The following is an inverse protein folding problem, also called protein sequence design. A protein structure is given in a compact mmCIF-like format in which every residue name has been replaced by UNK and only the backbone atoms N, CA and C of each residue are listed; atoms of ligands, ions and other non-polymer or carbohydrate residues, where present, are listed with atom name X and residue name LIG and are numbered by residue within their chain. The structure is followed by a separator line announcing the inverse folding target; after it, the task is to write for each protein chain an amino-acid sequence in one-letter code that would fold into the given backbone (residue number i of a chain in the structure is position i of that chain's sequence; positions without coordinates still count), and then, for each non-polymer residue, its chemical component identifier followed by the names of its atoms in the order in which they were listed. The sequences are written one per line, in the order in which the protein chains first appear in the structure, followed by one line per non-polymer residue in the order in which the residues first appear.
data_IF_538250627922
#
_entry.id   IF_538250627922
#
_cell.length_a   1.000
_cell.length_b   1.000
_cell.length_c   1.000
_cell.angle_alpha   90.00
_cell.angle_beta   90.00
_cell.angle_gamma   90.00
#
_symmetry.space_group_name_H-M   'P 1'
#
loop_
_entity.id
_entity.type
_entity.pdbx_description
1 polymer ?
#
# COMPACT_ATOMS: atom_id res chain seq x y z
N UNK A 1 -10.84 8.97 -4.96
CA UNK A 1 -10.24 8.49 -5.97
C UNK A 1 -9.74 6.75 -5.67
N UNK A 2 -9.58 5.86 -4.62
CA UNK A 2 -9.83 4.31 -5.01
C UNK A 2 -11.36 3.96 -4.33
N UNK A 3 -11.40 3.02 -5.23
CA UNK A 3 -12.40 2.82 -4.90
C UNK A 3 -12.78 1.36 -4.87
N UNK A 4 -13.15 0.08 -4.22
CA UNK A 4 -13.39 -1.11 -4.11
C UNK A 4 -14.32 -1.70 -3.88
N UNK A 5 -15.34 -2.44 -4.55
CA UNK A 5 -16.36 -3.39 -4.00
C UNK A 5 -16.46 -5.01 -4.42
N UNK A 6 -16.54 -5.64 -3.74
CA UNK A 6 -17.05 -7.03 -3.25
C UNK A 6 -15.44 -7.84 -3.79
N UNK A 7 -14.49 -6.91 -3.35
CA UNK A 7 -12.82 -7.81 -4.49
C UNK A 7 -13.02 -8.58 -3.90
N UNK A 8 -12.48 -9.96 -4.86
CA UNK A 8 -12.18 -11.28 -4.36
C UNK A 8 -10.88 -11.94 -5.32
N UNK A 9 -9.82 -12.67 -4.49
CA UNK A 9 -8.62 -13.32 -5.27
C UNK A 9 -8.96 -14.27 -4.77
N UNK A 10 -8.65 -15.49 -5.58
CA UNK A 10 -8.42 -16.87 -5.24
C UNK A 10 -7.41 -17.44 -6.29
N UNK A 11 -6.57 -18.29 -5.69
CA UNK A 11 -5.63 -18.50 -6.11
C UNK A 11 -5.62 -20.09 -6.44
N UNK A 12 -5.13 -20.60 -7.17
CA UNK A 12 -5.03 -22.16 -7.90
C UNK A 12 -3.84 -22.64 -7.86
N UNK A 13 -3.57 -23.34 -6.37
CA UNK A 13 -2.64 -24.39 -6.46
C UNK A 13 -2.42 -25.74 -6.70
N UNK A 14 -1.97 -26.09 -7.58
CA UNK A 14 -1.84 -27.62 -8.30
C UNK A 14 -1.49 -28.61 -6.89
N UNK A 15 -0.95 -27.94 -5.68
CA UNK A 15 -0.32 -28.93 -4.90
C UNK A 15 -1.26 -28.88 -3.53
N UNK A 16 -2.03 -27.78 -3.45
CA UNK A 16 -3.05 -27.54 -2.21
C UNK A 16 -4.40 -27.02 -2.03
N UNK A 17 -4.57 -26.97 -4.22
CA UNK A 17 -6.26 -26.89 -4.15
C UNK A 17 -6.27 -25.18 -4.67
N UNK A 18 -7.27 -24.59 -4.74
CA UNK A 18 -7.70 -23.45 -4.56
C UNK A 18 -7.59 -22.87 -3.03
N UNK A 19 -7.62 -21.39 -3.15
CA UNK A 19 -7.38 -20.92 -1.84
C UNK A 19 -7.92 -19.16 -1.76
N UNK A 20 -9.05 -19.19 -1.22
CA UNK A 20 -9.02 -17.41 -1.09
C UNK A 20 -8.12 -16.62 -0.62
N UNK A 21 -7.49 -15.79 -1.26
CA UNK A 21 -6.46 -14.54 -0.83
C UNK A 21 -7.33 -13.47 -0.25
N UNK A 22 -8.02 -12.95 -0.90
CA UNK A 22 -9.48 -11.92 -1.27
C UNK A 22 -10.64 -12.51 -0.84
N UNK A 23 -11.56 -12.14 0.44
CA UNK A 23 -12.86 -12.49 -0.06
C UNK A 23 -13.84 -10.87 0.71
N UNK A 24 -14.20 -11.00 -1.05
CA UNK A 24 -15.56 -9.57 -0.62
C UNK A 24 -15.21 -8.10 -0.41
N UNK A 25 -13.31 -8.74 -0.10
CA UNK A 25 -13.34 -7.09 0.04
C UNK A 25 -13.68 -5.49 -0.10
N UNK A 26 -14.54 -4.98 0.48
CA UNK A 26 -15.03 -3.29 -0.23
C UNK A 26 -14.68 -2.09 1.17
N UNK A 27 -14.03 -1.76 0.25
CA UNK A 27 -13.64 0.51 0.66
C UNK A 27 -13.56 1.27 0.08
N UNK A 28 -13.03 2.50 0.18
CA UNK A 28 -13.24 3.89 -0.76
C UNK A 28 -11.97 4.55 -0.09
N UNK A 29 -11.39 5.29 -0.77
CA UNK A 29 -10.19 6.48 -0.65
C UNK A 29 -10.50 7.72 -1.09
N UNK A 30 -10.55 8.39 -0.33
CA UNK A 30 -10.66 10.25 -0.91
C UNK A 30 -9.12 10.81 -1.10
N UNK A 31 -9.08 11.98 -2.01
CA UNK A 31 -8.12 12.66 -2.73
C UNK A 31 -7.75 13.26 -0.86
N UNK A 32 -6.76 13.72 -0.40
CA UNK A 32 -5.73 14.04 0.63
C UNK A 32 -6.21 12.82 2.28
N UNK A 33 -6.40 12.13 1.74
CA UNK A 33 -6.85 11.00 2.41
C UNK A 33 -5.63 9.52 2.88
N UNK A 34 -5.10 9.02 3.80
CA UNK A 34 -4.23 8.14 4.22
C UNK A 34 -4.92 7.26 4.75
N UNK A 35 -5.31 6.40 3.76
CA UNK A 35 -5.95 4.79 4.06
C UNK A 35 -5.07 4.06 4.40
N UNK A 36 -5.64 3.35 6.05
CA UNK A 36 -4.19 2.03 6.43
C UNK A 36 -5.23 1.23 6.15
N UNK A 37 -4.55 0.11 5.64
CA UNK A 37 -4.45 -1.48 5.23
C UNK A 37 -3.78 -2.20 6.40
N UNK A 38 -4.24 -2.52 7.83
CA UNK A 38 -3.85 -3.00 8.34
C UNK A 38 -4.02 -4.70 8.57
N UNK A 39 -2.91 -5.39 8.98
CA UNK A 39 -3.22 -6.69 9.60
C UNK A 39 -2.22 -7.60 9.41
N UNK A 40 -2.05 -9.01 10.05
CA UNK A 40 -1.03 -9.89 9.94
C UNK A 40 -0.66 -9.95 8.85
N UNK A 41 0.64 -11.08 8.64
CA UNK A 41 1.46 -11.63 7.27
C UNK A 41 0.13 -12.75 7.07
N UNK A 42 -0.04 -12.69 5.52
CA UNK A 42 -0.79 -13.23 5.08
C UNK A 42 -2.45 -12.78 5.16
N UNK A 43 -2.78 -11.96 5.70
CA UNK A 43 -4.02 -11.55 5.64
C UNK A 43 -4.67 -11.17 4.73
N UNK A 44 -3.89 -11.11 2.95
CA UNK A 44 -4.34 -10.35 1.90
C UNK A 44 -4.32 -9.19 1.46
N UNK A 45 -3.26 -8.39 2.48
CA UNK A 45 -2.92 -7.30 2.18
C UNK A 45 -2.27 -6.55 0.25
N UNK A 46 -0.92 -7.06 0.73
CA UNK A 46 -0.29 -7.52 -0.66
C UNK A 46 -0.76 -7.57 -1.61
N UNK A 47 -2.09 -8.95 -1.76
CA UNK A 47 -2.71 -8.70 -2.70
C UNK A 47 -3.76 -7.82 -3.65
N UNK A 48 -4.50 -7.25 -2.04
CA UNK A 48 -5.03 -6.01 -2.78
C UNK A 48 -4.57 -4.85 -3.25
N UNK A 49 -3.40 -4.57 -2.85
CA UNK A 49 -2.32 -3.23 -3.12
C UNK A 49 -2.39 -4.34 -4.87
N UNK A 50 -1.40 -5.29 -5.11
CA UNK A 50 -1.19 -5.92 -6.10
C UNK A 50 -2.25 -5.68 -7.30
N UNK A 51 -3.09 -5.90 -7.19
CA UNK A 51 -4.71 -5.87 -7.52
C UNK A 51 -5.07 -3.90 -8.11
N UNK A 52 -5.13 -3.15 -7.10
CA UNK A 52 -5.18 -1.69 -7.21
C UNK A 52 -4.00 -1.17 -8.34
N UNK A 53 -2.59 -2.07 -8.44
CA UNK A 53 -1.35 -1.51 -9.05
C UNK A 53 -1.48 -2.08 -9.84
N UNK A 54 -2.89 -3.03 -10.96
CA UNK A 54 -2.66 -3.46 -11.73
C UNK A 54 -1.66 -4.98 -12.33
N UNK A 55 -1.31 -5.21 -11.18
CA UNK A 55 -0.14 -6.72 -10.85
C UNK A 55 -0.83 -7.62 -11.12
N UNK A 56 -2.19 -7.70 -10.15
CA UNK A 56 -2.94 -9.06 -10.77
C UNK A 56 -4.11 -8.48 -10.63
N UNK A 57 -4.68 -9.72 -11.52
CA UNK A 57 -6.49 -9.42 -11.88
C UNK A 57 -7.36 -10.04 -10.47
N UNK A 58 -7.93 -9.29 -10.39
CA UNK A 58 -8.87 -9.77 -9.49
C UNK A 58 -10.17 -11.23 -9.86
N UNK A 59 -10.66 -11.77 -9.23
CA UNK A 59 -11.12 -13.25 -9.79
C UNK A 59 -12.70 -12.62 -9.89
N UNK A 60 -13.27 -11.86 -8.90
CA UNK A 60 -14.61 -10.91 -8.92
C UNK A 60 -14.30 -10.12 -8.11
N UNK A 61 -15.51 -9.17 -8.20
CA UNK A 61 -15.65 -7.74 -7.91
C UNK A 61 -14.78 -6.42 -8.78
N UNK A 62 -15.19 -5.63 -7.73
CA UNK A 62 -14.57 -3.97 -8.90
C UNK A 62 -13.97 -3.26 -8.43
N UNK A 63 -12.43 -3.04 -8.86
CA UNK A 63 -12.11 -1.88 -8.58
C UNK A 63 -11.59 -0.55 -9.74
N UNK A 64 -11.64 0.37 -8.91
CA UNK A 64 -11.52 1.57 -10.00
C UNK A 64 -10.05 2.64 -9.28
N UNK A 65 -9.68 2.95 -9.69
CA UNK A 65 -8.29 3.79 -9.19
C UNK A 65 -8.00 5.17 -9.79
N UNK A 66 -8.30 6.17 -9.59
CA UNK A 66 -8.36 7.77 -10.43
C UNK A 66 -9.65 7.89 -11.30
N UNK A 67 -10.83 6.73 -10.64
CA UNK A 67 -11.70 6.94 -11.71
C UNK A 67 -11.13 5.84 -13.08
N UNK A 68 -10.50 5.11 -13.21
CA UNK A 68 -10.11 3.98 -13.97
C UNK A 68 -10.09 2.24 -13.32
N UNK A 69 -10.94 1.50 -14.67
CA UNK A 69 -11.18 0.49 -13.68
C UNK A 69 -9.56 -0.14 -14.25
N UNK A 70 -8.98 -1.45 -13.33
CA UNK A 70 -8.39 -1.68 -12.91
C UNK A 70 -7.42 -3.15 -13.83
N UNK A 71 -8.71 -3.69 -14.43
CA UNK A 71 -8.84 -3.96 -15.59
C UNK A 71 -8.95 -3.89 -17.13
N UNK A 72 -10.10 -3.19 -17.09
CA UNK A 72 -10.01 -2.53 -18.16
C UNK A 72 -8.96 -1.41 -19.01
N UNK A 73 -8.97 -0.40 -18.22
CA UNK A 73 -8.27 0.95 -18.22
C UNK A 73 -6.88 0.78 -17.39
N UNK A 74 -6.20 -0.53 -17.66
CA UNK A 74 -4.80 -0.75 -16.14
C UNK A 74 -3.59 -0.09 -17.06
N UNK A 75 -3.46 0.50 -18.16
CA UNK A 75 -2.58 1.48 -18.89
C UNK A 75 -2.70 2.80 -17.99
N UNK A 76 -4.12 3.02 -17.99
CA UNK A 76 -4.16 4.60 -17.14
C UNK A 76 -4.02 4.47 -16.04
N UNK A 77 -4.58 3.34 -15.37
CA UNK A 77 -4.44 3.15 -13.58
C UNK A 77 -2.66 2.94 -13.37
N UNK A 78 -1.60 2.46 -14.12
CA UNK A 78 -0.43 2.79 -14.18
C UNK A 78 0.10 4.05 -14.33
N UNK A 79 -0.78 4.58 -15.13
CA UNK A 79 -0.03 6.24 -15.05
C UNK A 79 -0.23 7.19 -14.14
N UNK A 80 -1.39 6.67 -13.15
CA UNK A 80 -1.89 7.65 -12.42
C UNK A 80 -1.77 7.11 -10.81
N UNK A 81 -0.75 5.89 -10.85
CA UNK A 81 -0.61 5.68 -9.53
C UNK A 81 1.22 5.60 -9.32
N UNK A 82 1.86 5.64 -7.94
CA UNK A 82 3.08 5.35 -8.03
C UNK A 82 2.59 4.45 -6.93
N UNK A 83 3.65 3.17 -6.68
CA UNK A 83 4.08 2.29 -6.24
C UNK A 83 5.68 1.61 -5.34
N UNK A 84 5.14 1.84 -4.24
CA UNK A 84 6.54 1.73 -3.26
C UNK A 84 6.46 0.30 -2.35
N UNK A 85 7.08 -0.42 -2.09
CA UNK A 85 6.97 -1.66 -1.37
C UNK A 85 8.92 -1.52 -0.81
N UNK A 86 8.35 -2.76 0.14
CA UNK A 86 10.02 -2.77 0.55
C UNK A 86 10.61 -3.71 -0.04
N UNK A 87 10.42 -4.62 -0.96
CA UNK A 87 11.19 -5.05 -2.22
C UNK A 87 11.58 -4.53 -3.12
N UNK A 88 11.50 -3.40 -3.21
CA UNK A 88 11.31 -2.14 -4.37
C UNK A 88 13.43 -2.72 -5.21
N UNK A 89 12.91 -3.48 -6.25
CA UNK A 89 14.45 -3.30 -6.78
C UNK A 89 15.45 -2.13 -7.47
N UNK A 90 16.68 -1.94 -6.76
CA UNK A 90 17.18 -1.23 -7.06
C UNK A 90 18.42 -1.40 -8.15
N UNK A 91 18.88 -1.00 -9.12
CA UNK A 91 19.19 -1.22 -10.38
C UNK A 91 21.03 -0.56 -9.96
N UNK A 92 22.21 -1.76 -9.66
CA UNK A 92 23.62 -1.36 -8.28
C UNK A 92 24.42 -0.41 -9.46
N UNK A 93 24.30 -0.38 -10.76
CA UNK A 93 24.89 -0.01 -11.90
C UNK A 93 24.41 1.49 -11.88
N UNK A 94 23.32 1.80 -11.71
CA UNK A 94 22.88 3.20 -12.00
C UNK A 94 22.69 3.99 -10.98
N UNK A 95 23.18 5.44 -11.31
CA UNK A 95 23.05 6.22 -10.14
C UNK A 95 21.41 6.72 -9.25
N UNK A 96 21.53 7.19 -8.15
CA UNK A 96 20.26 7.93 -8.00
C UNK A 96 19.24 8.56 -8.77
N UNK A 97 20.18 9.45 -9.60
CA UNK A 97 19.65 10.45 -10.59
C UNK A 97 19.63 9.85 -12.31
N UNK A 98 19.94 9.03 -12.17
CA UNK A 98 19.61 7.64 -13.65
C UNK A 98 18.70 6.85 -13.29
N UNK A 99 18.53 6.63 -12.33
CA UNK A 99 17.41 5.81 -11.99
C UNK A 99 15.76 6.06 -12.11
N UNK A 100 15.75 7.76 -11.40
CA UNK A 100 14.50 8.84 -11.63
C UNK A 100 14.37 9.22 -12.26
N UNK A 101 15.62 9.28 -13.47
CA UNK A 101 15.45 10.14 -14.76
C UNK A 101 14.76 8.96 -16.01
N UNK A 102 15.44 7.55 -14.93
CA UNK A 102 15.23 6.43 -16.53
C UNK A 102 13.32 6.38 -16.14
N UNK A 103 12.70 6.24 -15.39
CA UNK A 103 11.33 6.13 -14.53
C UNK A 103 10.46 7.03 -15.08
N UNK A 104 10.76 8.25 -14.99
CA UNK A 104 10.70 9.80 -15.76
C UNK A 104 10.34 9.50 -16.98
N UNK A 105 11.17 8.88 -17.75
CA UNK A 105 11.13 8.68 -19.54
C UNK A 105 9.90 7.53 -19.64
N UNK A 106 10.22 6.62 -19.10
CA UNK A 106 9.26 5.56 -19.36
C UNK A 106 7.64 6.02 -18.80
N UNK A 107 7.46 6.97 -17.96
CA UNK A 107 6.16 7.99 -17.98
C UNK A 107 5.95 8.38 -19.32
N UNK A 108 7.20 9.04 -20.08
CA UNK A 108 6.64 9.26 -21.39
C UNK A 108 6.53 11.17 -20.66
N UNK A 109 7.20 11.68 -19.65
CA UNK A 109 7.73 12.86 -19.64
C UNK A 109 8.68 13.81 -20.37
N UNK A 110 7.88 14.78 -20.81
CA UNK A 110 9.07 15.64 -21.48
C UNK A 110 10.63 15.67 -20.95
N UNK A 111 11.61 15.89 -21.86
CA UNK A 111 13.03 15.78 -21.20
C UNK A 111 12.87 17.33 -20.45
N UNK A 112 12.67 18.37 -21.15
CA UNK A 112 12.61 19.60 -20.27
C UNK A 112 12.12 19.93 -18.48
N UNK A 113 10.84 19.23 -18.39
CA UNK A 113 9.88 19.21 -17.48
C UNK A 113 10.15 18.05 -16.88
N UNK A 114 10.76 16.66 -16.84
CA UNK A 114 11.53 16.08 -16.01
C UNK A 114 12.73 16.56 -15.44
N UNK A 115 13.72 17.20 -15.95
CA UNK A 115 14.36 17.96 -15.39
C UNK A 115 14.32 18.41 -14.29
N UNK A 116 13.47 19.49 -14.75
CA UNK A 116 12.98 20.53 -13.68
C UNK A 116 12.24 19.68 -11.95
N UNK A 117 11.82 18.32 -12.76
CA UNK A 117 10.90 17.52 -11.80
C UNK A 117 11.95 17.03 -10.72
N UNK A 118 13.07 16.38 -11.70
CA UNK A 118 13.72 15.48 -10.91
C UNK A 118 14.27 16.44 -9.45
N UNK A 119 15.11 17.67 -9.89
CA UNK A 119 15.40 18.85 -9.32
C UNK A 119 14.51 19.11 -8.06
N UNK A 120 13.36 19.35 -8.42
CA UNK A 120 12.66 19.51 -7.02
C UNK A 120 12.73 18.20 -6.41
N UNK A 121 12.66 17.01 -6.31
CA UNK A 121 12.10 16.00 -5.98
C UNK A 121 13.69 15.29 -5.34
N UNK A 122 14.71 15.69 -6.11
CA UNK A 122 15.91 15.27 -5.32
C UNK A 122 16.06 16.45 -4.28
N UNK A 123 15.71 17.60 -4.17
CA UNK A 123 15.63 18.87 -3.34
C UNK A 123 14.57 18.03 -1.94
N UNK A 124 13.48 17.96 -2.25
CA UNK A 124 12.52 17.69 -1.30
C UNK A 124 12.90 16.50 -0.72
N UNK A 125 13.20 15.26 -1.29
CA UNK A 125 13.63 13.96 -0.84
C UNK A 125 15.05 14.38 0.71
N UNK A 126 15.55 15.56 -0.05
CA UNK A 126 17.24 15.51 0.11
C UNK A 126 18.36 14.44 0.10
N UNK A 127 18.06 14.21 -1.43
CA UNK A 127 19.13 13.54 -2.61
C UNK A 127 20.06 13.58 -2.73
N UNK A 128 19.92 14.67 -3.24
CA UNK A 128 21.38 16.16 -3.42
C UNK A 128 22.66 15.61 -3.58
N UNK A 129 22.72 15.25 -1.85
CA UNK A 129 24.20 14.46 -1.79
C UNK A 129 24.85 12.84 -2.12
N UNK A 130 23.63 12.28 -2.60
CA UNK A 130 24.10 11.47 -3.49
C UNK A 130 23.29 10.90 -5.04
N UNK A 131 23.38 12.11 -5.01
CA UNK A 131 22.78 11.70 -6.37
C UNK A 131 23.56 10.77 -7.71
N UNK A 132 24.99 10.92 -7.47
CA UNK A 132 25.97 10.25 -8.15
C UNK A 132 25.95 9.21 -7.52
N UNK A 133 25.60 8.65 -6.76
CA UNK A 133 25.66 7.43 -5.95
C UNK A 133 25.16 6.41 -6.62
N UNK A 134 26.06 5.05 -7.32
CA UNK A 134 25.59 4.33 -8.02
C UNK A 134 24.71 3.20 -6.78
N UNK A 135 23.42 2.15 -7.56
CA UNK A 135 22.97 1.65 -6.20
C UNK A 135 23.25 0.88 -5.52
N UNK A 136 24.48 0.09 -5.87
CA UNK A 136 25.69 -0.70 -5.32
C UNK A 136 25.79 -0.27 -3.66
N UNK A 137 26.15 0.92 -3.62
CA UNK A 137 27.03 1.89 -2.56
C UNK A 137 26.18 2.66 -2.13
N UNK A 138 25.02 2.10 -2.18
CA UNK A 138 23.86 3.31 -1.44
C UNK A 138 23.49 2.38 -0.33
N UNK A 139 23.22 3.58 1.11
CA UNK A 139 22.85 2.46 1.73
C UNK A 139 21.59 2.30 1.87
N UNK A 140 20.42 1.47 3.16
CA UNK A 140 19.21 0.99 2.83
C UNK A 140 17.96 2.57 2.70
N UNK A 141 18.80 3.62 3.71
CA UNK A 141 17.68 4.99 3.18
C UNK A 141 17.65 5.48 2.51
N UNK A 142 18.66 5.36 1.31
CA UNK A 142 19.16 5.84 0.16
C UNK A 142 18.61 5.21 -1.02
N UNK A 143 18.10 3.76 -0.84
CA UNK A 143 17.28 2.85 -1.97
C UNK A 143 16.50 3.14 -0.94
N UNK A 144 15.90 3.77 -0.07
CA UNK A 144 14.31 3.91 0.14
C UNK A 144 13.99 5.38 -0.45
N UNK A 145 14.83 5.98 -0.72
CA UNK A 145 14.34 7.52 -0.93
C UNK A 145 14.43 7.24 -2.42
N UNK A 146 15.00 6.39 -3.08
CA UNK A 146 15.45 6.59 -4.71
C UNK A 146 13.91 5.68 -5.35
N UNK A 147 13.60 4.53 -3.86
CA UNK A 147 12.39 3.91 -4.33
C UNK A 147 11.08 5.38 -4.37
N UNK A 148 11.26 5.80 -3.19
CA UNK A 148 10.17 6.67 -3.31
C UNK A 148 10.02 7.75 -5.07
N UNK A 149 11.17 8.57 -5.06
CA UNK A 149 11.26 9.35 -5.50
C UNK A 149 11.02 8.56 -7.37
N UNK A 150 11.16 7.59 -7.62
CA UNK A 150 11.02 6.96 -8.65
C UNK A 150 8.80 6.71 -8.97
N UNK A 151 8.37 6.61 -8.07
CA UNK A 151 7.04 6.10 -7.96
C UNK A 151 6.50 7.25 -7.84
N UNK A 152 7.38 8.38 -7.60
CA UNK A 152 6.52 10.22 -7.58
C UNK A 152 7.18 11.08 -8.57
N UNK A 153 7.89 10.48 -9.38
CA UNK A 153 8.27 11.32 -10.95
C UNK A 153 7.84 12.03 -11.36
N UNK A 154 6.45 10.95 -12.06
CA UNK A 154 5.41 11.35 -12.80
C UNK A 154 4.46 11.95 -12.32
N UNK A 155 4.65 12.49 -10.73
CA UNK A 155 3.87 13.22 -10.10
C UNK A 155 1.85 12.72 -10.09
N UNK A 156 1.85 11.46 -9.35
CA UNK A 156 0.91 10.80 -9.43
C UNK A 156 -0.09 11.42 -8.65
N UNK A 157 -1.31 11.57 -8.54
CA UNK A 157 -2.68 11.54 -7.44
C UNK A 157 -2.87 10.61 -6.95
N UNK A 158 -2.27 9.13 -7.08
CA UNK A 158 -2.58 8.25 -6.13
C UNK A 158 -1.24 7.62 -5.74
N UNK A 159 -0.56 7.36 -4.51
CA UNK A 159 0.00 5.92 -3.78
C UNK A 159 -0.13 5.00 -3.53
N UNK A 160 0.62 4.26 -3.47
CA UNK A 160 0.41 3.05 -2.73
C UNK A 160 1.61 2.40 -2.42
N UNK A 161 1.36 2.70 -0.96
CA UNK A 161 2.81 1.87 -0.22
C UNK A 161 2.34 0.55 0.62
N UNK A 162 3.02 -0.64 -0.05
CA UNK A 162 2.75 -1.73 0.55
C UNK A 162 4.17 -2.34 1.48
N UNK A 163 3.37 -2.40 2.72
CA UNK A 163 4.53 -2.49 4.02
C UNK A 163 6.05 -1.77 3.80
N UNK A 164 5.95 -0.90 3.26
CA UNK A 164 7.20 0.03 2.87
C UNK A 164 8.20 0.37 4.07
N UNK A 165 7.78 0.17 5.29
CA UNK A 165 8.63 0.42 6.44
C UNK A 165 9.80 -0.82 6.65
N UNK A 166 9.16 -1.81 6.21
CA UNK A 166 9.79 -3.05 6.72
C UNK A 166 11.00 -3.39 6.25
N UNK A 167 11.95 -3.66 7.57
CA UNK A 167 13.38 -4.12 7.27
C UNK A 167 14.10 -3.07 7.49
N UNK A 168 12.86 -1.34 7.75
CA UNK A 168 13.61 -0.55 7.97
C UNK A 168 14.61 -0.50 9.51
N UNK A 169 15.22 0.72 9.46
CA UNK A 169 16.15 0.77 10.61
C UNK A 169 14.88 2.15 11.19
N UNK A 170 14.39 2.50 12.37
CA UNK A 170 13.73 3.36 13.06
C UNK A 170 13.79 4.71 12.39
N UNK A 171 15.23 5.03 12.15
CA UNK A 171 15.14 6.72 11.71
C UNK A 171 14.95 6.97 10.42
N UNK A 172 14.91 5.86 9.20
CA UNK A 172 14.55 5.53 8.22
C UNK A 172 13.38 5.49 8.01
N UNK A 173 12.57 4.52 8.87
CA UNK A 173 10.53 4.41 8.68
C UNK A 173 10.76 5.70 8.80
N UNK A 174 10.70 6.40 10.62
CA UNK A 174 10.17 7.89 11.09
C UNK A 174 10.61 8.83 9.78
N UNK A 175 11.47 9.10 8.60
CA UNK A 175 11.52 9.91 7.53
C UNK A 175 10.56 9.65 6.39
N UNK A 176 10.39 8.48 6.14
CA UNK A 176 9.67 7.51 5.11
C UNK A 176 8.18 7.96 5.44
N UNK A 177 7.33 7.87 6.86
CA UNK A 177 6.44 8.15 7.02
C UNK A 177 6.11 9.76 6.86
N UNK A 178 7.06 10.60 7.86
CA UNK A 178 7.03 11.97 7.41
C UNK A 178 7.22 12.76 6.00
N UNK A 179 7.42 11.63 4.97
CA UNK A 179 7.17 11.87 3.68
C UNK A 179 5.80 11.74 2.97
N UNK A 180 5.19 10.82 3.66
CA UNK A 180 3.88 10.24 3.56
C UNK A 180 3.11 11.07 3.88
N UNK A 181 3.00 11.77 5.00
CA UNK A 181 2.68 13.01 5.27
C UNK A 181 2.41 14.27 4.53
N UNK A 182 3.43 14.90 4.57
CA UNK A 182 3.45 15.85 3.39
C UNK A 182 2.64 15.72 2.15
N UNK A 183 3.03 13.97 1.13
CA UNK A 183 1.82 14.05 -0.02
C UNK A 183 0.72 14.13 0.55
N UNK A 184 -0.23 13.28 1.68
CA UNK A 184 -1.10 13.81 2.16
C UNK A 184 -1.37 14.77 2.00
N UNK A 185 -1.16 16.03 2.74
CA UNK A 185 -1.13 17.21 2.96
C UNK A 185 -1.09 18.05 1.35
N UNK A 186 -0.75 17.63 0.54
CA UNK A 186 -0.80 18.09 -0.67
C UNK A 186 -1.86 17.21 -1.73
N UNK A 187 -2.88 16.96 -0.81
CA UNK A 187 -3.93 16.85 -1.74
C UNK A 187 -3.84 15.18 -2.34
N UNK A 188 -3.14 14.27 -2.49
CA UNK A 188 -2.41 12.86 -2.80
C UNK A 188 -3.42 12.29 -2.31
N UNK A 189 -4.22 11.23 -2.84
CA UNK A 189 -4.26 10.13 -2.19
C UNK A 189 -3.56 8.68 -1.91
N UNK A 190 -3.62 8.50 -0.47
CA UNK A 190 -2.47 7.35 -0.57
C UNK A 190 -3.30 6.22 0.36
N UNK A 191 -2.56 4.90 -0.17
CA UNK A 191 -2.78 3.97 0.26
C UNK A 191 -1.74 3.14 1.56
N UNK A 192 -1.66 3.14 2.62
CA UNK A 192 -0.67 2.41 3.01
C UNK A 192 -0.80 0.94 4.03
N UNK A 193 0.11 -0.13 3.40
CA UNK A 193 -0.55 -1.42 3.95
C UNK A 193 0.98 -1.88 5.22
N UNK A 194 0.18 -1.98 6.50
CA UNK A 194 1.20 -2.48 7.49
C UNK A 194 0.46 -3.31 7.99
N UNK A 195 1.43 -3.72 9.18
CA UNK A 195 1.22 -4.96 10.35
C UNK A 195 1.93 -4.12 11.58
N UNK A 196 2.31 -2.66 11.80
CA UNK A 196 3.10 -2.18 12.77
C UNK A 196 1.57 -1.26 13.36
N UNK A 197 0.51 -1.81 14.10
CA UNK A 197 -0.17 -0.77 15.06
C UNK A 197 0.64 0.71 14.76
N UNK A 198 1.49 1.18 15.58
CA UNK A 198 1.75 2.47 15.82
C UNK A 198 1.79 3.30 14.66
N UNK A 199 2.20 2.78 13.90
CA UNK A 199 2.32 3.45 12.15
C UNK A 199 1.09 3.70 12.27
N UNK A 200 -0.41 3.02 11.61
CA UNK A 200 -1.56 3.37 11.44
C UNK A 200 -2.06 4.40 12.88
N UNK A 201 -1.79 4.42 13.78
CA UNK A 201 -2.26 4.90 14.73
C UNK A 201 -1.67 6.73 14.42
N UNK A 202 -0.32 6.95 14.31
CA UNK A 202 0.37 7.85 13.74
C UNK A 202 0.19 8.98 12.28
N UNK A 203 -0.28 7.84 11.53
CA UNK A 203 -0.13 8.05 10.01
C UNK A 203 -1.49 8.00 9.31
N UNK A 204 -2.47 7.27 9.82
CA UNK A 204 -4.05 6.95 8.88
C UNK A 204 -4.87 7.84 9.48
N UNK A 205 -5.90 8.38 8.76
CA UNK A 205 -6.91 9.12 8.63
C UNK A 205 -8.23 7.79 9.11
N UNK A 206 -8.40 7.21 8.32
CA UNK A 206 -9.45 5.78 8.60
C UNK A 206 -7.95 4.76 8.04
N UNK A 207 -9.07 3.81 8.56
CA UNK A 207 -7.99 2.25 8.67
C UNK A 207 -9.38 1.06 8.48
N UNK A 208 -8.55 -0.41 7.40
CA UNK A 208 -9.27 -1.36 7.23
C UNK A 208 -8.23 -1.89 8.39
N UNK A 209 -9.36 -2.76 9.18
CA UNK A 209 -8.34 -4.31 9.83
C UNK A 209 -8.31 -5.26 8.66
N UNK A 210 -7.50 -6.17 8.38
CA UNK A 210 -7.84 -7.14 7.62
C UNK A 210 -7.34 -8.52 8.49
N UNK A 211 -7.93 -9.36 8.37
CA UNK A 211 -7.48 -11.02 8.76
C UNK A 211 -8.19 -12.11 7.53
N UNK A 212 -7.35 -12.87 7.17
CA UNK A 212 -7.77 -14.06 6.25
C UNK A 212 -8.54 -13.64 5.31
N UNK A 213 -8.11 -12.57 4.44
CA UNK A 213 -8.60 -12.06 2.87
C UNK A 213 -9.83 -11.27 3.80
N UNK A 214 -10.35 -11.11 4.98
CA UNK A 214 -11.79 -10.58 4.81
C UNK A 214 -11.51 -8.63 5.71
N UNK A 215 -12.23 -7.84 5.12
CA UNK A 215 -12.19 -6.60 6.69
C UNK A 215 -12.72 -6.89 7.69
N UNK A 216 -12.55 -6.88 8.73
CA UNK A 216 -13.74 -7.52 9.96
C UNK A 216 -13.95 -5.77 10.26
N UNK A 217 -13.53 -5.03 10.43
CA UNK A 217 -14.00 -3.69 10.29
C UNK A 217 -13.09 -2.48 9.77
N UNK A 218 -13.59 -1.34 9.75
CA UNK A 218 -13.17 -0.29 9.23
C UNK A 218 -13.60 1.09 9.91
N UNK A 219 -12.79 2.23 9.64
CA UNK A 219 -13.03 3.74 10.26
C UNK A 219 -11.81 4.66 10.50
N UNK A 220 -12.29 5.95 11.03
CA UNK A 220 -11.21 6.29 12.06
C UNK A 220 -11.20 5.43 12.93
N UNK A 221 -9.46 6.06 14.17
CA UNK A 221 -9.56 5.25 14.97
C UNK A 221 -10.60 5.76 16.12
N UNK A 222 -11.19 6.74 16.11
CA UNK A 222 -12.00 7.32 17.08
C UNK A 222 -12.77 6.40 16.98
N UNK A 223 -13.84 6.10 15.40
CA UNK A 223 -14.61 5.47 15.85
C UNK A 223 -15.03 4.06 15.66
N UNK A 224 -13.78 3.36 15.78
CA UNK A 224 -13.59 2.14 15.78
C UNK A 224 -13.43 2.14 17.50
N UNK A 225 -12.88 2.51 18.44
CA UNK A 225 -12.48 2.44 19.62
C UNK A 225 -14.06 2.93 20.34
N UNK A 226 -14.76 3.70 19.71
CA UNK A 226 -16.26 4.28 20.27
C UNK A 226 -16.68 2.57 20.49
N UNK A 227 -17.07 1.53 18.68
CA UNK A 227 -17.89 0.84 17.95
C UNK A 227 -17.56 -0.05 19.10
N UNK A 228 -16.39 -0.53 19.65
CA UNK A 228 -15.75 -1.53 20.63
C UNK A 228 -15.69 -1.34 21.73
N UNK A 229 -15.74 0.05 22.15
CA UNK A 229 -15.39 0.16 23.51
C UNK A 229 -13.85 -0.17 24.13
N UNK A 230 -13.18 0.01 23.34
CA UNK A 230 -12.11 -0.08 23.33
C UNK A 230 -11.20 0.76 23.47
N UNK A 231 -10.42 1.57 24.55
CA UNK A 231 -9.57 2.30 24.18
C UNK A 231 -7.90 2.43 23.81
N UNK A 232 -7.16 1.12 23.70
CA UNK A 232 -6.02 0.51 23.87
C UNK A 232 -6.84 -0.47 21.82
N UNK A 233 -6.08 0.47 21.38
CA UNK A 233 -6.15 -0.22 19.98
C UNK A 233 -5.78 -1.33 19.46
N UNK A 234 -4.41 -1.68 20.24
CA UNK A 234 -3.95 -3.19 20.34
C UNK A 234 -4.79 -4.41 20.41
N UNK A 235 -5.57 -3.65 21.84
CA UNK A 235 -6.92 -4.30 22.46
C UNK A 235 -7.73 -4.85 21.67
N UNK A 236 -8.38 -3.42 21.15
CA UNK A 236 -9.03 -3.91 19.93
C UNK A 236 -9.03 -4.41 18.98
N UNK A 237 -8.12 -4.42 18.06
CA UNK A 237 -7.39 -5.03 17.06
C UNK A 237 -7.79 -7.15 17.47
N UNK A 238 -6.74 -7.43 18.85
CA UNK A 238 -6.77 -8.72 18.85
C UNK A 238 -8.00 -9.16 19.39
N UNK A 239 -9.45 -8.47 19.91
CA UNK A 239 -10.37 -8.82 20.44
C UNK A 239 -11.42 -9.12 19.25
N UNK A 240 -10.72 -8.17 18.10
CA UNK A 240 -11.81 -8.18 16.89
C UNK A 240 -11.34 -9.99 16.13
N UNK A 241 -9.97 -9.89 15.94
CA UNK A 241 -9.07 -11.10 15.87
C UNK A 241 -9.72 -12.67 16.31
N UNK A 242 -10.31 -12.23 17.61
CA UNK A 242 -10.28 -13.45 18.56
C UNK A 242 -11.92 -13.88 18.30
N UNK A 243 -12.64 -12.68 18.01
CA UNK A 243 -14.02 -12.98 17.82
C UNK A 243 -14.58 -13.82 16.45
N UNK A 244 -13.34 -13.59 15.49
CA UNK A 244 -13.56 -13.82 14.10
C UNK A 244 -13.18 -15.24 14.09
N UNK A 245 -12.16 -15.25 14.58
CA UNK A 245 -11.57 -16.87 14.74
C UNK A 245 -12.96 -17.83 15.59
N UNK A 246 -13.36 -17.17 16.44
CA UNK A 246 -14.43 -18.42 17.40
C UNK A 246 -15.81 -18.41 16.32
N UNK A 247 -16.12 -17.14 15.59
CA UNK A 247 -16.99 -17.61 14.52
C UNK A 247 -17.10 -18.96 13.73
N UNK A 248 -15.89 -18.41 13.10
CA UNK A 248 -15.59 -19.79 11.98
C UNK A 248 -15.58 -20.85 12.43
N UNK A 249 -15.11 -21.12 13.87
CA UNK A 249 -14.95 -22.33 14.40
C UNK A 249 -16.30 -22.48 14.75
N UNK A 250 -17.05 -22.25 15.05
CA UNK A 250 -19.25 -22.61 15.27
C UNK A 250 -19.01 -22.76 13.74
N UNK A 251 -19.01 -22.06 12.75
CA UNK A 251 -19.38 -22.62 11.80
C UNK A 251 -19.33 -23.60 10.88
N UNK A 252 -18.24 -23.95 10.79
CA UNK A 252 -17.32 -25.05 10.99
C UNK A 252 -17.89 -26.34 11.54
N UNK A 253 -18.26 -26.34 12.97
CA UNK A 253 -18.84 -26.99 13.96
C UNK A 253 -20.09 -27.32 13.16
N UNK A 254 -20.78 -26.80 12.99
CA UNK A 254 -22.21 -26.65 12.48
C UNK A 254 -22.41 -27.58 11.50
N UNK A 255 -21.90 -27.51 10.43
CA UNK A 255 -21.29 -28.14 9.07
C UNK A 255 -20.80 -29.31 9.57
N UNK A 256 -20.22 -29.38 10.06
CA UNK A 256 -19.54 -31.10 10.17
C UNK A 256 -20.40 -31.93 11.25
N UNK A 257 -21.34 -31.75 12.09
CA UNK A 257 -22.54 -31.97 13.06
C UNK A 257 -23.72 -33.02 11.70
N UNK A 258 -23.69 -32.56 10.85
CA UNK A 258 -24.90 -33.62 9.63
C UNK A 258 -24.11 -34.81 8.78
N UNK A 259 -23.53 -35.52 9.40
CA UNK A 259 -23.07 -36.52 8.72
C UNK A 259 -23.56 -37.83 9.62
#
# INVERSE_FOLDING_TARGET
MIHVQHLTKTYEDLSRGSFVAVDRVSFSVRPGEIFGLLGANGAGKTTVMRILSTVLTPTHGIATVAGFDVIRDAAEVRRNIGFVSNNTAIYDRMTAWEMVNYFGKLHGMPKAELRDRLETLFTQLRMNEFRDVPGSKMSTGMKQKVSIARAMVHDPPVLIFDEATLGLDVLVARNLLSVVRTLRESGKCLIFSTHIMSEVERLCDRIAIMHRGRILDSGTLVELRSRHQEDDFEELFFGLLSRHEEAELDEMSMIGGVS
#
